data_IF_270927386560
#
_entry.id   IF_270927386560
#
_cell.length_a   1.000
_cell.length_b   1.000
_cell.length_c   1.000
_cell.angle_alpha   90.00
_cell.angle_beta   90.00
_cell.angle_gamma   90.00
#
_symmetry.space_group_name_H-M   'P 1'
#
loop_
_entity.id
_entity.type
_entity.pdbx_description
1 polymer ?
#
# COMPACT_ATOMS: atom_id res chain seq x y z
N UNK A 1 -39.87 -25.99 2.55
CA UNK A 1 -40.43 -25.52 3.53
C UNK A 1 -39.25 -25.34 5.03
N UNK A 2 -39.10 -23.88 5.09
CA UNK A 2 -38.68 -23.79 6.70
C UNK A 2 -36.91 -23.57 6.32
N UNK A 3 -36.58 -22.08 6.15
CA UNK A 3 -35.38 -21.42 6.56
C UNK A 3 -35.38 -21.62 7.81
N UNK A 4 -33.96 -21.72 8.49
CA UNK A 4 -32.92 -21.70 9.66
C UNK A 4 -31.88 -20.93 9.86
N UNK A 5 -32.17 -19.58 10.89
CA UNK A 5 -31.50 -18.81 10.90
C UNK A 5 -31.25 -19.38 12.51
N UNK A 6 -29.27 -19.60 11.73
CA UNK A 6 -28.71 -19.47 13.35
C UNK A 6 -27.67 -17.99 13.12
N UNK A 7 -28.38 -17.50 14.51
CA UNK A 7 -27.94 -16.18 15.68
C UNK A 7 -26.50 -17.16 16.25
N UNK A 8 -25.02 -16.91 16.10
CA UNK A 8 -23.95 -17.15 16.66
C UNK A 8 -23.42 -15.48 17.36
N UNK A 9 -24.26 -15.79 19.39
CA UNK A 9 -23.63 -15.29 20.21
C UNK A 9 -22.44 -15.98 20.68
N UNK A 10 -21.45 -15.68 21.42
CA UNK A 10 -20.45 -16.82 21.82
C UNK A 10 -19.17 -15.93 22.08
N UNK A 11 -18.72 -14.96 22.69
CA UNK A 11 -17.67 -14.54 23.34
C UNK A 11 -16.28 -15.57 23.75
N UNK A 12 -15.49 -16.23 23.32
CA UNK A 12 -14.78 -17.21 23.17
C UNK A 12 -13.77 -16.88 24.54
N UNK A 13 -13.58 -17.09 25.51
CA UNK A 13 -12.41 -17.07 26.64
C UNK A 13 -11.07 -17.67 26.17
N UNK A 14 -9.60 -16.68 26.57
CA UNK A 14 -8.74 -17.07 26.26
C UNK A 14 -8.17 -18.47 27.43
N UNK A 15 -7.61 -19.83 26.65
CA UNK A 15 -7.05 -20.51 27.51
C UNK A 15 -5.63 -20.27 28.20
N UNK A 16 -4.96 -20.49 29.64
CA UNK A 16 -3.93 -20.28 30.07
C UNK A 16 -2.98 -21.18 29.28
N UNK A 17 -1.77 -21.06 29.32
CA UNK A 17 -0.64 -22.26 29.29
C UNK A 17 -0.45 -22.44 30.73
N UNK A 18 0.18 -23.88 30.61
CA UNK A 18 -0.32 -24.37 31.58
C UNK A 18 2.03 -24.43 31.93
N UNK A 19 2.09 -24.34 33.35
CA UNK A 19 3.84 -24.46 33.52
C UNK A 19 3.90 -25.58 34.13
N UNK A 20 5.35 -26.55 33.12
CA UNK A 20 5.50 -27.24 33.48
C UNK A 20 6.92 -26.77 34.34
N UNK A 21 7.49 -27.04 35.79
CA UNK A 21 8.78 -27.01 35.96
C UNK A 21 8.99 -28.29 36.11
N UNK A 22 10.60 -27.72 36.52
CA UNK A 22 11.58 -29.14 36.48
C UNK A 22 12.73 -28.06 37.18
N UNK A 23 13.28 -28.22 38.40
CA UNK A 23 14.40 -27.79 39.07
C UNK A 23 15.19 -28.72 39.07
N UNK A 24 16.70 -28.59 39.05
CA UNK A 24 17.67 -29.02 39.38
C UNK A 24 18.91 -29.67 38.59
N UNK A 25 19.90 -29.68 38.82
CA UNK A 25 20.68 -29.07 39.55
C UNK A 25 22.18 -28.55 39.37
N UNK A 26 22.71 -27.29 40.49
CA UNK A 26 23.83 -26.96 40.49
C UNK A 26 24.92 -27.55 40.69
N UNK A 27 25.77 -27.86 39.97
CA UNK A 27 27.57 -27.95 40.20
C UNK A 27 28.43 -27.69 40.11
N UNK A 28 28.92 -27.04 41.19
CA UNK A 28 30.14 -26.10 41.48
C UNK A 28 31.06 -27.02 41.22
N UNK A 29 32.13 -26.90 40.19
CA UNK A 29 33.39 -27.55 40.05
C UNK A 29 34.26 -26.10 40.41
N UNK A 30 34.84 -26.08 40.98
CA UNK A 30 36.06 -24.86 41.10
C UNK A 30 37.16 -25.62 40.87
N UNK A 31 37.04 -25.45 39.49
CA UNK A 31 39.29 -26.24 38.88
C UNK A 31 39.99 -24.79 38.94
N UNK A 32 40.46 -24.26 39.85
CA UNK A 32 42.20 -23.24 39.90
C UNK A 32 42.39 -23.76 38.65
N UNK A 33 43.10 -23.54 37.33
CA UNK A 33 44.01 -23.98 36.97
C UNK A 33 44.32 -22.27 36.48
N UNK A 34 46.00 -21.76 36.78
CA UNK A 34 46.80 -20.50 36.00
C UNK A 34 47.16 -21.19 35.16
N UNK A 35 46.99 -20.47 33.77
CA UNK A 35 47.19 -20.19 32.57
C UNK A 35 47.32 -19.06 31.86
N UNK A 36 48.84 -18.68 31.43
CA UNK A 36 49.33 -17.70 31.15
C UNK A 36 48.55 -16.90 30.01
N UNK A 37 48.34 -15.26 30.74
CA UNK A 37 47.56 -14.19 29.80
C UNK A 37 48.55 -13.71 28.47
N UNK A 38 47.97 -14.68 27.57
CA UNK A 38 48.49 -14.17 26.24
C UNK A 38 47.04 -13.37 26.41
N UNK A 39 47.70 -11.86 26.39
CA UNK A 39 47.03 -10.74 25.99
C UNK A 39 46.71 -10.84 24.23
N UNK A 40 45.39 -11.56 23.63
CA UNK A 40 45.25 -11.93 22.27
C UNK A 40 44.33 -10.31 22.37
N UNK A 41 44.91 -9.10 21.95
CA UNK A 41 43.80 -8.11 21.45
C UNK A 41 43.14 -8.54 20.38
N UNK A 42 42.40 -9.82 20.71
CA UNK A 42 40.86 -9.81 19.77
C UNK A 42 39.84 -8.98 19.93
N UNK A 43 39.99 -7.61 18.93
CA UNK A 43 38.76 -6.71 18.70
C UNK A 43 37.53 -8.22 18.67
N UNK A 44 36.96 -8.47 19.68
CA UNK A 44 35.70 -8.81 19.61
C UNK A 44 35.14 -8.04 18.55
N UNK A 45 34.84 -8.33 17.32
CA UNK A 45 34.23 -7.49 16.53
C UNK A 45 32.66 -7.90 17.10
N UNK A 46 32.03 -7.06 17.53
CA UNK A 46 30.80 -6.96 17.85
C UNK A 46 30.30 -7.40 16.51
N UNK A 47 29.19 -8.79 16.39
CA UNK A 47 28.29 -8.51 15.75
C UNK A 47 27.18 -8.07 15.74
N UNK A 48 27.46 -7.65 14.43
CA UNK A 48 26.35 -5.99 13.96
C UNK A 48 25.13 -6.66 14.77
N UNK A 49 24.27 -6.01 15.38
CA UNK A 49 23.06 -6.23 16.07
C UNK A 49 22.26 -6.65 14.85
N UNK A 50 21.30 -7.54 14.84
CA UNK A 50 20.60 -8.03 13.62
C UNK A 50 19.43 -6.58 13.40
N UNK A 51 19.04 -6.10 12.34
CA UNK A 51 18.38 -4.66 12.16
C UNK A 51 17.21 -4.99 12.74
N UNK A 52 16.45 -3.86 13.58
CA UNK A 52 15.12 -3.54 13.68
C UNK A 52 14.01 -3.02 13.44
N UNK A 53 12.89 -3.98 12.34
CA UNK A 53 11.94 -3.14 11.78
C UNK A 53 11.05 -3.30 12.40
N UNK A 54 10.82 -2.11 12.16
CA UNK A 54 9.39 -0.85 12.65
C UNK A 54 8.77 -1.30 12.13
N UNK A 55 7.10 -1.77 13.13
CA UNK A 55 5.72 -1.45 12.24
C UNK A 55 5.37 0.08 12.16
N UNK A 56 4.94 -0.24 10.53
CA UNK A 56 4.40 1.16 10.45
C UNK A 56 4.35 2.30 9.11
N UNK A 57 3.87 2.96 8.87
CA UNK A 57 4.46 3.50 7.41
C UNK A 57 5.42 4.47 7.34
N UNK A 58 5.76 4.35 5.89
CA UNK A 58 6.86 4.98 5.60
C UNK A 58 6.62 5.74 4.55
N UNK A 59 7.10 7.07 4.23
CA UNK A 59 6.69 8.28 3.54
C UNK A 59 8.10 8.76 2.56
N UNK A 60 7.82 8.77 1.24
CA UNK A 60 8.60 9.06 0.40
C UNK A 60 8.42 11.18 0.69
N UNK A 61 9.06 12.30 0.58
CA UNK A 61 8.83 13.48 0.24
C UNK A 61 9.44 13.84 -1.12
N UNK A 62 8.44 13.83 -1.85
CA UNK A 62 9.22 14.34 -3.62
C UNK A 62 9.57 15.61 -3.61
N UNK A 63 9.39 16.63 -2.67
CA UNK A 63 9.81 18.55 -1.95
C UNK A 63 10.97 18.03 -1.41
N UNK A 64 11.55 16.79 -0.54
CA UNK A 64 12.73 16.95 0.49
C UNK A 64 14.23 16.41 -0.43
N UNK A 65 15.02 16.11 0.74
CA UNK A 65 16.32 15.55 0.29
C UNK A 65 16.65 14.54 -0.68
N UNK A 66 17.34 14.07 -1.71
CA UNK A 66 17.40 12.84 -1.45
C UNK A 66 17.48 11.74 -1.04
N UNK A 67 17.52 11.50 0.35
CA UNK A 67 16.96 10.30 1.30
C UNK A 67 15.68 10.66 1.61
N UNK A 68 14.93 11.45 1.77
CA UNK A 68 13.26 11.52 1.75
C UNK A 68 13.22 11.23 0.63
N UNK A 69 13.40 11.81 -0.37
CA UNK A 69 12.79 11.31 -1.70
C UNK A 69 12.45 9.57 -2.06
N UNK A 70 14.13 8.99 -1.97
CA UNK A 70 13.98 7.40 -1.90
C UNK A 70 13.48 7.02 -0.61
N UNK A 71 13.19 7.43 0.49
CA UNK A 71 13.11 6.80 1.36
C UNK A 71 12.44 5.14 1.79
N UNK A 72 11.15 4.91 0.84
CA UNK A 72 10.82 3.72 0.44
C UNK A 72 11.22 3.12 -0.23
N UNK A 73 12.03 3.27 -1.77
CA UNK A 73 12.97 2.64 -2.42
C UNK A 73 13.87 2.34 -1.43
N UNK A 74 14.77 2.73 -0.48
CA UNK A 74 15.34 2.46 0.42
C UNK A 74 15.38 1.29 1.21
N UNK A 75 14.06 1.63 1.83
CA UNK A 75 13.23 0.54 2.56
C UNK A 75 13.51 -0.82 2.17
N UNK A 76 13.17 -0.56 1.03
CA UNK A 76 12.90 -2.25 0.36
C UNK A 76 13.74 -2.90 -0.64
N UNK A 77 15.17 -1.96 -0.37
CA UNK A 77 16.72 -2.38 -0.98
C UNK A 77 17.25 -2.99 0.54
N UNK A 78 16.94 -2.45 1.41
CA UNK A 78 17.31 -2.58 2.32
C UNK A 78 17.04 -4.11 3.27
N UNK A 79 15.44 -4.39 3.14
CA UNK A 79 15.13 -5.38 3.47
C UNK A 79 14.95 -6.56 2.51
N UNK A 80 15.66 -6.03 1.19
CA UNK A 80 15.76 -7.22 -0.06
C UNK A 80 17.40 -7.91 0.40
N UNK A 81 17.91 -6.67 0.84
CA UNK A 81 19.32 -6.75 0.90
C UNK A 81 19.34 -7.93 2.51
N UNK A 82 18.85 -7.61 3.59
CA UNK A 82 18.64 -8.38 4.33
C UNK A 82 17.74 -9.49 4.49
N UNK A 83 17.24 -10.01 3.08
CA UNK A 83 16.80 -11.37 3.20
C UNK A 83 18.04 -12.73 3.35
N UNK A 84 17.34 -14.06 4.34
CA UNK A 84 18.24 -14.57 4.42
C UNK A 84 18.07 -15.67 3.41
N UNK A 85 19.10 -16.42 3.01
CA UNK A 85 19.71 -17.46 2.18
C UNK A 85 18.69 -18.79 2.87
N UNK A 86 18.06 -19.25 1.10
CA UNK A 86 17.06 -19.96 1.19
C UNK A 86 15.31 -19.61 1.96
N UNK A 87 15.47 -18.31 2.00
CA UNK A 87 13.98 -17.91 1.91
C UNK A 87 13.59 -17.08 0.81
N UNK A 88 12.40 -16.77 0.13
CA UNK A 88 11.63 -15.85 -0.64
C UNK A 88 11.28 -14.73 0.00
N UNK A 89 11.39 -14.23 -1.73
CA UNK A 89 10.98 -12.72 -2.08
C UNK A 89 9.48 -13.07 -3.19
N UNK A 90 9.02 -12.30 -2.65
CA UNK A 90 7.74 -12.08 -3.13
C UNK A 90 7.43 -10.58 -3.86
N UNK A 91 7.31 -10.30 -5.33
CA UNK A 91 7.13 -8.92 -5.71
C UNK A 91 5.88 -8.98 -6.80
N UNK A 92 5.05 -8.51 -6.38
CA UNK A 92 4.14 -7.78 -7.18
C UNK A 92 3.82 -6.41 -7.64
N UNK A 93 4.09 -5.70 -8.85
CA UNK A 93 4.53 -4.42 -8.89
C UNK A 93 4.00 -3.75 -9.91
N UNK A 94 3.21 -2.96 -10.71
CA UNK A 94 3.19 -2.23 -11.71
C UNK A 94 4.13 -2.68 -12.78
N UNK A 95 5.00 -1.10 -12.31
CA UNK A 95 6.31 -1.03 -13.20
C UNK A 95 7.87 -1.01 -12.46
N UNK A 96 8.38 -1.60 -12.82
CA UNK A 96 9.60 -1.81 -12.23
C UNK A 96 10.74 -1.55 -13.28
N UNK A 97 11.24 -0.38 -13.48
CA UNK A 97 12.57 0.68 -14.51
C UNK A 97 13.65 0.68 -13.47
N UNK A 98 13.11 0.98 -12.31
CA UNK A 98 15.02 1.49 -11.20
C UNK A 98 15.61 0.12 -11.50
N UNK A 99 17.07 0.71 -12.28
CA UNK A 99 18.71 -0.25 -11.78
C UNK A 99 18.84 -0.99 -10.71
N UNK A 100 18.79 -0.06 -9.42
CA UNK A 100 19.29 -0.28 -8.10
C UNK A 100 17.89 -1.27 -7.42
N UNK A 101 16.80 -0.90 -7.48
CA UNK A 101 16.19 -2.34 -7.55
C UNK A 101 16.15 -3.51 -8.20
N UNK A 102 16.51 -3.71 -9.15
CA UNK A 102 16.65 -4.75 -10.43
C UNK A 102 17.98 -5.44 -10.10
N UNK A 103 18.92 -4.59 -9.43
CA UNK A 103 20.65 -4.88 -9.26
C UNK A 103 20.08 -5.60 -7.32
N UNK A 104 19.54 -5.00 -6.65
CA UNK A 104 19.16 -5.46 -5.27
C UNK A 104 18.57 -7.07 -4.98
N UNK A 105 17.68 -7.37 -6.14
CA UNK A 105 16.86 -8.20 -6.37
C UNK A 105 17.91 -9.39 -7.01
N UNK A 106 18.46 -9.17 -8.05
CA UNK A 106 19.74 -9.68 -8.82
C UNK A 106 20.56 -10.84 -7.50
N UNK A 107 21.00 -9.69 -6.86
CA UNK A 107 21.88 -9.88 -5.53
C UNK A 107 21.37 -10.90 -4.69
N UNK A 108 19.95 -10.65 -4.27
CA UNK A 108 18.83 -11.76 -3.41
C UNK A 108 19.40 -12.94 -4.30
N UNK A 109 19.10 -13.05 -5.33
CA UNK A 109 19.21 -14.46 -6.01
C UNK A 109 20.89 -15.19 -5.95
N UNK A 110 21.68 -14.10 -6.10
CA UNK A 110 22.83 -15.02 -6.12
C UNK A 110 23.61 -15.24 -4.84
N UNK A 111 23.05 -14.91 -3.49
CA UNK A 111 22.78 -15.10 -2.30
C UNK A 111 22.61 -16.21 -1.86
N UNK A 112 21.52 -16.80 -2.48
CA UNK A 112 20.35 -17.96 -2.50
C UNK A 112 19.35 -17.85 -2.14
N UNK A 113 18.86 -16.49 -2.22
CA UNK A 113 17.51 -16.03 -1.90
C UNK A 113 16.32 -16.47 -2.93
N UNK A 114 15.46 -17.16 -2.96
CA UNK A 114 14.35 -17.42 -4.10
C UNK A 114 13.91 -16.31 -4.20
N UNK A 115 13.50 -15.60 -5.51
CA UNK A 115 13.20 -14.09 -6.03
C UNK A 115 11.98 -14.65 -6.79
N UNK A 116 10.89 -13.99 -6.25
CA UNK A 116 9.74 -14.39 -7.28
C UNK A 116 9.11 -13.22 -7.63
N UNK A 117 9.16 -12.58 -9.20
CA UNK A 117 8.71 -11.12 -9.58
C UNK A 117 7.36 -11.36 -10.67
N UNK A 118 6.30 -10.75 -10.35
CA UNK A 118 5.05 -10.73 -11.12
C UNK A 118 5.15 -9.07 -11.53
N UNK A 119 4.94 -8.56 -12.84
CA UNK A 119 4.57 -7.44 -13.34
C UNK A 119 3.53 -7.50 -14.02
N UNK A 120 3.19 -5.90 -13.98
CA UNK A 120 1.97 -5.55 -15.02
C UNK A 120 2.75 -5.89 -16.79
N UNK A 121 2.07 -6.69 -18.01
CA UNK A 121 3.12 -6.92 -19.03
C UNK A 121 3.44 -4.97 -19.54
N UNK A 122 2.76 -4.06 -19.64
CA UNK A 122 2.97 -2.17 -19.61
C UNK A 122 4.16 -2.12 -18.59
N UNK A 123 4.63 -3.01 -17.77
CA UNK A 123 6.21 -2.75 -17.52
C UNK A 123 7.22 -2.77 -18.48
N UNK A 124 7.00 -3.80 -19.60
CA UNK A 124 7.63 -4.17 -20.88
C UNK A 124 7.09 -2.89 -21.86
N UNK A 125 6.38 -2.83 -22.25
CA UNK A 125 5.63 -2.13 -23.38
C UNK A 125 5.41 -0.94 -23.40
N UNK A 126 5.47 -0.60 -22.04
CA UNK A 126 5.13 1.20 -21.97
C UNK A 126 6.88 1.75 -22.35
N UNK A 127 8.29 0.65 -22.27
CA UNK A 127 9.06 1.30 -22.07
C UNK A 127 10.30 0.13 -22.83
N UNK A 128 10.09 -0.34 -23.62
CA UNK A 128 10.54 -1.33 -24.37
C UNK A 128 12.11 -1.12 -24.77
N UNK A 129 12.69 0.12 -24.25
CA UNK A 129 13.92 0.40 -24.60
C UNK A 129 14.38 0.13 -22.83
N UNK A 130 13.80 0.15 -21.41
CA UNK A 130 13.97 -0.15 -20.16
C UNK A 130 15.00 -1.66 -20.18
N UNK A 131 15.94 -1.98 -19.47
CA UNK A 131 16.39 -3.25 -19.68
C UNK A 131 16.18 -3.67 -18.57
N UNK A 132 15.33 -2.95 -17.30
CA UNK A 132 14.85 -3.70 -15.96
C UNK A 132 14.25 -5.45 -16.00
N UNK A 133 13.79 -5.58 -16.99
CA UNK A 133 12.58 -6.88 -17.31
C UNK A 133 13.90 -7.55 -17.91
N UNK A 134 14.51 -7.24 -18.88
CA UNK A 134 15.54 -8.56 -19.59
C UNK A 134 16.64 -8.58 -18.82
N UNK A 135 16.99 -8.13 -17.60
CA UNK A 135 18.12 -8.32 -16.91
C UNK A 135 16.70 -9.37 -15.55
N UNK A 136 16.77 -9.22 -15.12
CA UNK A 136 15.72 -9.96 -14.09
C UNK A 136 15.18 -11.29 -15.29
N UNK A 137 14.94 -11.46 -16.03
CA UNK A 137 14.57 -12.38 -17.03
C UNK A 137 16.00 -13.49 -16.92
N UNK A 138 16.98 -12.76 -17.33
CA UNK A 138 18.50 -13.36 -17.38
C UNK A 138 18.78 -14.10 -16.18
N UNK A 139 18.95 -13.52 -15.02
CA UNK A 139 19.15 -13.75 -13.73
C UNK A 139 18.12 -14.60 -13.03
N UNK A 140 16.76 -14.19 -12.92
CA UNK A 140 16.13 -15.10 -12.05
C UNK A 140 15.37 -15.89 -13.22
N UNK A 141 15.26 -16.03 -14.37
CA UNK A 141 14.81 -17.37 -15.35
C UNK A 141 13.22 -16.60 -15.29
N UNK A 142 12.51 -17.13 -15.98
CA UNK A 142 10.82 -17.13 -16.37
C UNK A 142 9.88 -18.19 -16.22
N UNK A 143 10.55 -19.52 -15.76
CA UNK A 143 10.01 -20.66 -15.90
C UNK A 143 9.48 -20.44 -14.37
N UNK A 144 7.69 -20.38 -13.98
CA UNK A 144 6.99 -20.18 -12.52
C UNK A 144 8.02 -21.82 -12.05
N UNK A 145 7.90 -22.15 -12.30
CA UNK A 145 7.72 -24.03 -11.50
C UNK A 145 9.29 -23.89 -10.69
N UNK A 146 9.91 -22.72 -10.93
CA UNK A 146 11.70 -22.90 -9.86
C UNK A 146 11.54 -21.89 -8.52
N UNK A 147 12.04 -22.08 -8.29
CA UNK A 147 12.38 -21.31 -6.61
C UNK A 147 12.39 -19.82 -7.30
N UNK A 148 12.90 -19.01 -8.80
CA UNK A 148 13.06 -17.65 -8.66
C UNK A 148 12.60 -17.44 -10.22
N UNK A 149 11.63 -16.76 -10.29
CA UNK A 149 11.21 -16.09 -11.96
C UNK A 149 11.13 -14.52 -12.15
N UNK A 150 10.88 -13.57 -13.20
CA UNK A 150 9.92 -13.13 -13.25
C UNK A 150 9.03 -13.32 -14.38
N UNK A 151 7.88 -13.02 -14.72
CA UNK A 151 6.93 -12.99 -15.45
C UNK A 151 5.97 -11.94 -15.24
N UNK A 152 5.22 -11.73 -16.35
CA UNK A 152 4.35 -10.37 -16.44
C UNK A 152 2.75 -10.80 -16.68
N UNK A 153 1.81 -10.26 -15.96
CA UNK A 153 0.22 -10.97 -16.40
C UNK A 153 0.25 -10.57 -18.08
N UNK A 154 -1.14 -11.53 -18.86
CA UNK A 154 -1.45 -11.02 -20.16
C UNK A 154 -1.43 -9.66 -20.63
N UNK A 155 -0.83 -9.58 -21.87
CA UNK A 155 -0.79 -8.20 -22.55
C UNK A 155 -2.04 -7.53 -22.90
N UNK A 156 -2.25 -6.59 -22.28
CA UNK A 156 -3.37 -5.45 -21.81
C UNK A 156 -4.73 -6.08 -21.32
N UNK A 157 -4.34 -6.68 -20.03
CA UNK A 157 -5.36 -7.46 -19.19
C UNK A 157 -4.24 -7.60 -17.76
N UNK A 158 -5.07 -7.33 -17.09
CA UNK A 158 -4.61 -8.24 -15.09
C UNK A 158 -4.77 -9.82 -15.57
N UNK A 159 -4.31 -10.15 -14.07
CA UNK A 159 -3.85 -11.50 -13.89
C UNK A 159 -5.26 -12.13 -13.33
N UNK A 160 -6.44 -11.45 -13.08
CA UNK A 160 -7.48 -12.01 -12.21
C UNK A 160 -8.87 -11.03 -12.67
N UNK A 161 -8.62 -9.87 -13.52
CA UNK A 161 -9.60 -8.89 -14.00
C UNK A 161 -10.54 -10.18 -14.74
N UNK A 162 -12.24 -10.29 -14.81
CA UNK A 162 -12.71 -10.97 -15.89
C UNK A 162 -12.81 -9.75 -17.11
N UNK A 163 -12.98 -9.82 -18.47
CA UNK A 163 -12.79 -9.32 -19.38
C UNK A 163 -14.18 -8.94 -19.78
N UNK A 164 -14.89 -9.11 -19.30
CA UNK A 164 -16.61 -8.75 -19.64
C UNK A 164 -16.78 -7.43 -18.75
N UNK A 165 -15.91 -6.91 -17.69
CA UNK A 165 -15.60 -5.62 -17.41
C UNK A 165 -14.98 -4.82 -18.06
N UNK A 166 -14.35 -5.01 -18.82
CA UNK A 166 -13.48 -4.41 -19.87
C UNK A 166 -12.00 -4.41 -19.68
N UNK A 167 -10.83 -3.27 -19.86
CA UNK A 167 -9.40 -2.86 -20.00
C UNK A 167 -9.18 -3.12 -18.28
N UNK A 168 -8.23 -3.58 -18.30
CA UNK A 168 -7.91 -4.03 -16.12
C UNK A 168 -6.64 -4.24 -16.84
N UNK A 169 -5.43 -4.07 -15.67
CA UNK A 169 -4.22 -4.14 -15.16
C UNK A 169 -3.91 -4.58 -13.97
N UNK A 170 -2.56 -5.15 -13.84
CA UNK A 170 -2.26 -5.68 -12.57
C UNK A 170 -1.58 -4.84 -11.98
N UNK A 171 -2.47 -3.87 -10.98
CA UNK A 171 -2.11 -2.67 -10.57
C UNK A 171 -1.40 -2.57 -8.91
N UNK A 172 -1.19 -3.86 -8.66
CA UNK A 172 -0.82 -4.19 -7.43
C UNK A 172 0.86 -3.42 -7.54
N UNK A 173 1.07 -2.93 -5.96
CA UNK A 173 2.65 -2.83 -5.80
C UNK A 173 2.80 -3.11 -4.01
N UNK A 174 3.48 -4.92 -3.89
CA UNK A 174 3.36 -4.83 -2.38
C UNK A 174 4.84 -6.25 -2.73
N UNK A 175 5.35 -6.12 -1.65
CA UNK A 175 6.78 -7.15 -1.69
C UNK A 175 6.49 -7.99 -0.01
N UNK A 176 7.05 -9.09 -0.29
CA UNK A 176 6.69 -10.20 0.89
C UNK A 176 8.39 -10.65 0.84
N UNK A 177 8.36 -10.82 2.20
CA UNK A 177 9.92 -11.86 2.75
C UNK A 177 9.61 -12.66 3.59
N UNK A 178 9.53 -13.70 3.22
CA UNK A 178 9.38 -15.15 4.22
C UNK A 178 10.42 -14.53 5.69
N UNK A 179 11.41 -14.28 5.34
CA UNK A 179 12.50 -14.14 6.32
C UNK A 179 13.48 -13.34 5.98
N UNK A 180 13.75 -12.55 6.83
CA UNK A 180 14.86 -10.77 6.62
C UNK A 180 15.53 -11.29 7.86
N UNK A 181 17.34 -10.88 8.24
CA UNK A 181 17.69 -10.27 9.02
C UNK A 181 16.77 -9.85 10.29
N UNK A 182 16.67 -10.07 11.40
CA UNK A 182 15.80 -9.60 12.45
C UNK A 182 14.08 -9.46 12.50
N UNK A 183 13.57 -10.33 11.29
CA UNK A 183 12.19 -10.57 11.12
C UNK A 183 11.93 -11.51 10.33
N UNK A 184 10.47 -12.26 10.47
CA UNK A 184 10.06 -12.74 9.49
C UNK A 184 8.52 -12.59 8.76
N UNK A 185 8.18 -13.40 8.21
CA UNK A 185 6.22 -12.66 7.55
C UNK A 185 6.40 -11.40 7.42
N UNK A 186 7.34 -10.51 6.76
CA UNK A 186 7.24 -9.56 6.64
C UNK A 186 6.22 -8.86 4.96
N UNK A 187 5.52 -7.96 5.31
CA UNK A 187 4.38 -7.40 4.34
C UNK A 187 4.91 -5.92 4.01
N UNK A 188 5.42 -5.71 2.96
CA UNK A 188 5.09 -4.32 2.81
C UNK A 188 4.00 -4.02 1.27
N UNK A 189 2.93 -3.31 1.79
CA UNK A 189 1.98 -2.61 1.06
C UNK A 189 2.50 -1.23 0.65
N UNK A 190 2.12 -1.02 -0.62
CA UNK A 190 2.70 0.12 -0.82
C UNK A 190 1.84 1.27 -2.17
N UNK A 191 2.06 2.01 -2.32
CA UNK A 191 1.60 3.00 -3.36
C UNK A 191 2.33 3.13 -4.19
N UNK A 192 3.85 2.79 -4.37
CA UNK A 192 4.96 3.20 -5.23
C UNK A 192 5.06 2.16 -6.41
N UNK A 193 5.12 3.12 -7.19
CA UNK A 193 6.13 2.08 -8.54
C UNK A 193 7.24 1.80 -8.17
N UNK A 194 7.89 1.13 -9.00
CA UNK A 194 9.66 1.46 -9.21
C UNK A 194 9.98 2.22 -10.23
N UNK A 195 9.83 3.16 -10.28
CA UNK A 195 9.81 4.27 -11.89
C UNK A 195 10.25 5.61 -11.21
N UNK A 196 11.33 6.40 -11.98
CA UNK A 196 12.11 7.46 -11.42
C UNK A 196 11.00 8.66 -10.67
N UNK A 197 9.74 8.61 -11.22
CA UNK A 197 8.97 9.70 -10.81
C UNK A 197 8.23 9.38 -9.67
N UNK A 198 8.22 8.32 -9.07
CA UNK A 198 7.32 7.48 -8.06
C UNK A 198 8.15 7.95 -6.81
N UNK A 199 9.68 8.38 -6.76
CA UNK A 199 9.83 8.92 -5.87
C UNK A 199 10.53 10.55 -5.96
N UNK A 200 10.81 11.25 -6.89
CA UNK A 200 10.88 12.29 -7.65
C UNK A 200 10.06 13.70 -7.14
N UNK A 201 8.76 13.07 -7.61
CA UNK A 201 7.87 13.72 -7.88
C UNK A 201 5.87 13.75 -7.31
N UNK A 202 6.20 12.38 -6.53
CA UNK A 202 4.76 11.68 -6.20
C UNK A 202 4.75 11.45 -4.88
N UNK A 203 4.04 12.34 -3.67
CA UNK A 203 4.14 11.62 -2.59
C UNK A 203 3.67 9.82 -2.75
N UNK A 204 3.90 9.14 -1.52
CA UNK A 204 3.79 7.97 -2.25
C UNK A 204 3.89 7.26 -0.65
N UNK A 205 3.18 6.29 -0.45
CA UNK A 205 3.05 5.94 1.39
C UNK A 205 3.52 4.51 0.85
N UNK A 206 4.16 3.44 2.29
CA UNK A 206 4.15 2.19 2.30
C UNK A 206 4.28 1.59 3.72
N UNK A 207 3.36 0.96 4.07
CA UNK A 207 3.01 -0.33 5.15
C UNK A 207 3.97 -0.70 5.20
N UNK A 208 4.96 -0.95 6.42
CA UNK A 208 5.54 -2.21 6.72
C UNK A 208 5.10 -2.59 8.00
N UNK A 209 4.91 -4.53 7.63
CA UNK A 209 4.22 -5.05 8.48
C UNK A 209 5.56 -6.42 9.13
N UNK A 210 6.34 -6.04 10.01
CA UNK A 210 7.36 -7.37 10.13
C UNK A 210 6.86 -8.75 10.92
N UNK A 211 6.94 -9.71 11.36
CA UNK A 211 6.34 -10.78 11.72
C UNK A 211 4.73 -10.92 11.95
N UNK A 212 4.44 -10.55 10.79
CA UNK A 212 3.09 -10.79 10.33
C UNK A 212 2.43 -11.91 9.64
N UNK A 213 2.42 -13.11 10.06
CA UNK A 213 2.21 -14.51 9.41
C UNK A 213 0.70 -14.53 8.69
N UNK A 214 -0.04 -14.20 8.97
CA UNK A 214 -1.51 -14.31 8.60
C UNK A 214 -1.44 -13.44 7.54
N UNK A 215 -1.00 -11.91 7.44
CA UNK A 215 -1.21 -11.18 6.29
C UNK A 215 -0.15 -11.79 5.41
N UNK A 216 1.41 -11.93 5.99
CA UNK A 216 1.80 -12.22 4.92
C UNK A 216 1.33 -13.71 3.70
N UNK A 217 0.57 -14.76 4.59
CA UNK A 217 0.32 -15.37 3.72
C UNK A 217 -0.78 -15.22 3.10
N UNK A 218 -1.85 -14.51 3.38
CA UNK A 218 -2.93 -14.30 2.27
C UNK A 218 -2.38 -13.29 1.48
N UNK A 219 -1.59 -12.20 1.29
CA UNK A 219 -0.51 -11.73 0.37
C UNK A 219 0.01 -12.88 -0.57
N UNK A 220 1.27 -13.79 -0.26
CA UNK A 220 1.43 -15.02 -0.79
C UNK A 220 0.38 -15.49 -1.72
N UNK A 221 -0.57 -16.12 -0.68
CA UNK A 221 -1.99 -17.16 -1.36
C UNK A 221 -2.02 -16.31 -2.63
N UNK A 222 -2.58 -14.78 -2.26
CA UNK A 222 -3.32 -14.18 -3.69
C UNK A 222 -1.53 -13.77 -4.79
N UNK A 223 -0.86 -13.38 -4.38
CA UNK A 223 0.42 -13.89 -5.53
C UNK A 223 0.47 -14.65 -6.38
N UNK A 224 0.61 -16.04 -5.38
CA UNK A 224 0.17 -17.43 -5.98
C UNK A 224 -0.90 -17.39 -6.99
N UNK A 225 -2.34 -17.22 -6.37
CA UNK A 225 -3.15 -17.36 -7.30
C UNK A 225 -3.24 -16.29 -8.69
N UNK A 226 -2.69 -14.70 -8.63
CA UNK A 226 -2.42 -13.86 -9.61
C UNK A 226 -1.45 -14.82 -10.56
N UNK A 227 -0.61 -15.62 -10.39
CA UNK A 227 0.50 -16.01 -11.37
C UNK A 227 -0.31 -17.34 -11.99
N UNK A 228 -1.43 -17.87 -11.93
CA UNK A 228 -2.11 -18.36 -12.22
C UNK A 228 -3.21 -17.74 -13.84
N UNK A 229 -3.77 -16.67 -13.58
CA UNK A 229 -3.80 -15.87 -14.68
C UNK A 229 -5.10 -16.18 -14.72
N UNK A 230 -5.96 -17.04 -13.84
CA UNK A 230 -7.29 -17.59 -13.92
C UNK A 230 -8.27 -16.58 -13.25
N UNK A 231 -8.85 -15.79 -14.05
CA UNK A 231 -9.89 -14.89 -13.91
C UNK A 231 -11.16 -15.61 -13.73
N UNK A 232 -11.24 -16.81 -13.89
CA UNK A 232 -12.73 -17.73 -13.68
C UNK A 232 -13.05 -18.31 -12.76
N UNK A 233 -11.95 -18.45 -11.84
CA UNK A 233 -11.93 -19.08 -10.99
C UNK A 233 -11.68 -18.03 -9.46
N UNK A 234 -11.49 -17.16 -10.00
CA UNK A 234 -10.87 -15.74 -9.14
C UNK A 234 -12.71 -15.12 -8.01
N UNK A 235 -12.31 -15.11 -7.48
CA UNK A 235 -13.66 -14.19 -6.32
C UNK A 235 -12.74 -13.22 -5.82
N UNK A 236 -13.57 -12.61 -4.87
CA UNK A 236 -13.28 -11.07 -4.24
C UNK A 236 -12.48 -11.86 -2.53
N UNK A 237 -11.50 -11.34 -2.39
CA UNK A 237 -11.12 -12.13 -1.00
C UNK A 237 -10.75 -10.78 -0.20
N UNK A 238 -11.21 -11.47 1.17
CA UNK A 238 -10.49 -10.63 2.06
C UNK A 238 -9.96 -11.68 3.23
N UNK A 239 -9.09 -11.25 4.00
CA UNK A 239 -8.29 -11.79 5.52
C UNK A 239 -8.16 -11.10 6.64
N UNK A 240 -8.71 -11.34 7.74
CA UNK A 240 -8.58 -10.41 9.10
C UNK A 240 -7.57 -11.03 9.90
N UNK A 241 -7.15 -10.54 10.70
CA UNK A 241 -6.54 -10.93 11.88
C UNK A 241 -5.81 -9.82 12.70
N UNK A 242 -6.57 -9.50 14.16
CA UNK A 242 -6.30 -9.15 14.85
C UNK A 242 -6.67 -7.64 14.80
N UNK A 243 -5.75 -6.36 14.34
CA UNK A 243 -5.96 -4.85 14.25
C UNK A 243 -5.56 -5.07 12.37
N UNK A 244 -5.76 -5.78 11.70
CA UNK A 244 -5.35 -6.18 10.65
C UNK A 244 -6.21 -6.64 9.79
N UNK A 245 -7.02 -5.89 8.43
CA UNK A 245 -7.21 -6.54 7.48
C UNK A 245 -7.31 -6.32 5.53
N UNK A 246 -6.93 -7.31 5.08
CA UNK A 246 -6.51 -7.06 3.80
C UNK A 246 -7.67 -7.74 2.74
N UNK A 247 -7.86 -6.61 2.08
CA UNK A 247 -9.09 -6.52 0.84
C UNK A 247 -8.46 -7.16 -0.70
N UNK A 248 -8.63 -7.94 -1.50
CA UNK A 248 -7.80 -8.19 -2.94
C UNK A 248 -9.02 -8.30 -3.51
N UNK A 249 -8.44 -7.43 -4.97
CA UNK A 249 -9.14 -7.27 -6.06
C UNK A 249 -8.67 -8.35 -6.95
N UNK A 250 -9.76 -8.44 -8.41
CA UNK A 250 -10.89 -7.64 -8.38
C UNK A 250 -12.21 -8.09 -7.60
N UNK A 251 -13.27 -6.67 -7.50
CA UNK A 251 -14.57 -7.13 -6.59
C UNK A 251 -15.57 -7.18 -7.82
N UNK A 252 -16.04 -8.23 -7.97
CA UNK A 252 -17.46 -8.33 -8.82
C UNK A 252 -18.50 -7.67 -8.53
N UNK A 253 -19.53 -7.15 -8.84
CA UNK A 253 -20.42 -6.46 -8.70
C UNK A 253 -20.57 -4.58 -9.51
N UNK A 254 -22.05 -4.44 -9.99
CA UNK A 254 -22.45 -3.09 -10.51
C UNK A 254 -22.92 -2.10 -9.34
N UNK A 255 -23.21 -2.44 -7.98
CA UNK A 255 -23.94 -1.57 -6.94
C UNK A 255 -22.97 -1.14 -6.35
N UNK A 256 -23.90 0.08 -5.61
CA UNK A 256 -22.61 0.63 -4.19
C UNK A 256 -22.72 -0.41 -3.06
N UNK A 257 -23.20 -1.41 -2.61
CA UNK A 257 -22.80 -2.09 -1.82
C UNK A 257 -22.11 -3.09 -2.34
N UNK A 258 -21.43 -2.89 -3.41
CA UNK A 258 -20.39 -4.09 -3.81
C UNK A 258 -19.37 -3.07 -3.46
N UNK A 259 -19.47 -1.86 -3.57
CA UNK A 259 -17.95 -0.97 -3.23
C UNK A 259 -17.63 -1.00 -2.17
N UNK A 260 -15.87 -1.41 -1.63
CA UNK A 260 -15.38 -1.97 -0.43
C UNK A 260 -15.04 -0.52 0.30
N UNK A 261 -14.86 0.27 -0.43
CA UNK A 261 -14.64 2.21 -0.24
C UNK A 261 -16.06 2.25 0.33
N UNK A 262 -16.64 2.44 -0.65
CA UNK A 262 -18.62 2.75 -0.01
C UNK A 262 -18.76 1.95 1.62
N UNK A 263 -18.25 1.05 1.42
CA UNK A 263 -18.59 0.24 2.68
C UNK A 263 -17.65 0.16 4.05
N UNK A 264 -16.73 0.69 3.42
CA UNK A 264 -15.71 1.56 5.03
C UNK A 264 -16.09 2.42 5.55
N UNK A 265 -16.57 3.22 4.34
CA UNK A 265 -16.90 4.89 5.11
C UNK A 265 -18.88 4.62 5.02
N UNK A 266 -19.50 3.60 5.42
CA UNK A 266 -20.59 3.19 5.83
C UNK A 266 -20.86 3.05 6.95
N UNK A 267 -19.28 2.47 7.94
CA UNK A 267 -19.38 1.89 9.35
C UNK A 267 -19.39 3.23 10.01
N UNK A 268 -18.65 4.76 9.24
CA UNK A 268 -18.84 5.95 9.89
C UNK A 268 -20.23 6.23 10.80
N UNK A 269 -19.85 6.90 12.26
CA UNK A 269 -20.38 7.43 12.99
C UNK A 269 -20.50 9.09 12.76
N UNK A 270 -20.64 10.04 12.87
CA UNK A 270 -20.44 10.97 12.71
C UNK A 270 -20.50 11.25 14.01
N UNK A 271 -21.68 11.76 14.50
CA UNK A 271 -21.58 12.48 15.97
C UNK A 271 -21.77 11.18 17.24
N UNK A 272 -20.79 11.52 18.26
CA UNK A 272 -20.89 10.58 19.45
C UNK A 272 -20.34 11.48 20.54
N UNK A 273 -20.72 10.40 22.12
CA UNK A 273 -20.31 11.29 23.00
C UNK A 273 -18.72 10.45 23.72
N UNK A 274 -18.09 11.13 23.95
CA UNK A 274 -16.82 10.64 24.56
C UNK A 274 -17.08 9.94 26.17
N UNK A 275 -16.15 9.77 26.42
CA UNK A 275 -16.25 9.23 28.41
C UNK A 275 -16.97 10.28 29.17
N UNK A 276 -16.41 11.29 29.15
CA UNK A 276 -17.07 12.86 29.59
C UNK A 276 -18.25 13.30 28.91
N UNK A 277 -18.94 12.79 28.51
CA UNK A 277 -20.15 13.14 28.04
C UNK A 277 -20.64 14.37 26.65
N UNK A 278 -19.15 14.84 26.57
CA UNK A 278 -18.63 15.76 25.61
C UNK A 278 -19.18 15.31 23.72
N UNK A 279 -19.84 15.86 23.25
CA UNK A 279 -20.22 15.83 21.96
C UNK A 279 -19.01 15.92 20.85
N UNK A 280 -18.33 14.99 20.17
CA UNK A 280 -17.34 14.88 19.09
C UNK A 280 -17.95 14.33 17.93
N UNK A 281 -17.40 14.94 17.03
CA UNK A 281 -17.15 14.82 15.95
C UNK A 281 -15.82 13.36 15.19
N UNK A 282 -16.34 12.72 14.32
CA UNK A 282 -15.53 11.51 13.97
C UNK A 282 -15.02 12.40 13.05
N UNK A 283 -13.44 12.69 12.75
CA UNK A 283 -13.08 13.11 11.67
C UNK A 283 -12.48 11.76 10.32
N UNK A 284 -12.78 12.51 8.96
CA UNK A 284 -12.48 11.29 8.09
C UNK A 284 -11.42 12.34 7.18
N UNK A 285 -10.17 12.10 6.80
CA UNK A 285 -9.31 12.09 6.24
C UNK A 285 -9.31 11.15 4.84
N UNK A 286 -8.83 11.67 3.37
CA UNK A 286 -8.85 10.72 2.41
C UNK A 286 -8.04 11.54 1.53
N UNK A 287 -6.93 10.81 1.67
CA UNK A 287 -5.88 11.05 0.31
C UNK A 287 -5.77 10.11 -0.84
N UNK A 288 -5.77 10.64 -2.18
CA UNK A 288 -5.84 9.84 -3.32
C UNK A 288 -5.84 10.30 -4.26
N UNK A 289 -4.72 9.47 -5.39
CA UNK A 289 -4.45 10.21 -6.89
C UNK A 289 -5.68 10.69 -7.46
N UNK A 290 -6.54 9.47 -7.80
CA UNK A 290 -7.79 9.83 -8.88
C UNK A 290 -9.07 9.16 -7.67
N UNK A 291 -9.96 9.99 -8.00
CA UNK A 291 -11.37 9.66 -7.53
C UNK A 291 -12.00 10.12 -8.35
N UNK A 292 -13.01 9.05 -9.14
CA UNK A 292 -14.26 9.06 -10.05
C UNK A 292 -15.20 8.15 -9.64
N UNK A 293 -15.19 7.53 -8.77
CA UNK A 293 -16.24 6.72 -7.91
C UNK A 293 -17.57 7.58 -7.34
N UNK A 294 -18.54 7.86 -8.08
CA UNK A 294 -19.40 8.90 -7.64
C UNK A 294 -19.92 8.63 -6.48
N UNK A 295 -20.22 6.92 -6.15
CA UNK A 295 -20.94 6.68 -4.61
C UNK A 295 -19.82 7.11 -3.87
N UNK A 296 -18.62 6.85 -3.47
CA UNK A 296 -17.82 7.63 -2.79
C UNK A 296 -17.78 9.11 -2.53
N UNK A 297 -17.63 9.92 -3.50
CA UNK A 297 -17.94 11.62 -3.49
C UNK A 297 -19.03 11.84 -2.80
N UNK A 298 -20.24 11.08 -3.15
CA UNK A 298 -21.69 11.03 -2.34
C UNK A 298 -21.99 10.93 -0.95
N UNK A 299 -21.33 9.41 -0.50
CA UNK A 299 -20.56 9.48 0.84
C UNK A 299 -20.04 10.51 1.52
N UNK A 300 -18.77 10.81 1.31
CA UNK A 300 -18.22 11.73 1.40
C UNK A 300 -18.87 12.96 2.20
N UNK A 301 -19.68 13.51 1.43
CA UNK A 301 -20.49 15.05 1.49
C UNK A 301 -21.51 14.66 2.29
N UNK A 302 -22.20 13.22 2.35
CA UNK A 302 -22.94 12.86 3.10
C UNK A 302 -22.71 12.99 4.62
N UNK A 303 -21.17 12.70 4.87
CA UNK A 303 -20.79 12.05 6.21
C UNK A 303 -20.35 13.67 6.41
N UNK A 304 -19.93 14.79 5.76
CA UNK A 304 -19.64 15.85 5.76
C UNK A 304 -20.78 17.00 6.75
N UNK A 305 -22.14 16.15 5.84
CA UNK A 305 -23.42 16.95 6.31
C UNK A 305 -23.95 16.76 7.71
N UNK A 306 -23.53 14.94 7.65
CA UNK A 306 -23.91 14.22 9.05
C UNK A 306 -23.45 14.73 10.46
N UNK A 307 -22.12 15.84 10.33
CA UNK A 307 -21.43 16.63 11.25
C UNK A 307 -20.02 15.60 11.21
N UNK A 308 -19.55 15.03 10.61
CA UNK A 308 -17.97 14.55 10.56
C UNK A 308 -16.94 15.65 10.31
N UNK A 309 -15.55 16.08 10.32
CA UNK A 309 -14.66 16.61 9.60
C UNK A 309 -14.60 15.78 8.54
N UNK A 310 -14.54 16.15 7.53
CA UNK A 310 -13.82 15.55 6.27
C UNK A 310 -13.12 16.40 5.15
N UNK A 311 -11.85 15.69 4.89
CA UNK A 311 -10.40 16.59 4.27
C UNK A 311 -10.26 15.76 3.34
N UNK A 312 -10.00 16.08 2.13
CA UNK A 312 -9.82 15.08 0.64
C UNK A 312 -8.10 16.18 0.35
N UNK A 313 -7.25 15.16 0.30
CA UNK A 313 -6.21 15.64 -0.75
C UNK A 313 -6.33 14.63 -2.13
N UNK A 314 -6.39 15.57 -2.95
CA UNK A 314 -6.58 14.78 -4.69
C UNK A 314 -5.63 15.17 -5.47
N UNK A 315 -5.42 14.30 -6.58
CA UNK A 315 -4.74 14.77 -7.85
C UNK A 315 -5.60 14.84 -8.45
N UNK A 316 -6.55 13.65 -8.95
CA UNK A 316 -7.46 13.78 -9.99
C UNK A 316 -8.93 13.43 -9.82
N UNK A 317 -9.54 14.32 -10.32
CA UNK A 317 -11.07 13.66 -10.58
C UNK A 317 -12.01 13.78 -11.80
N UNK A 318 -13.15 13.08 -12.19
CA UNK A 318 -13.79 13.42 -13.13
C UNK A 318 -14.88 14.71 -12.94
N UNK A 319 -15.03 14.98 -13.83
CA UNK A 319 -15.88 16.58 -13.89
C UNK A 319 -16.92 16.74 -15.26
N UNK A 320 -17.34 17.55 -14.98
CA UNK A 320 -18.30 18.01 -16.35
C UNK A 320 -17.59 18.79 -17.67
N UNK A 321 -16.41 19.19 -17.46
CA UNK A 321 -15.32 19.65 -18.04
C UNK A 321 -14.80 18.51 -19.03
N UNK A 322 -14.21 17.25 -18.30
CA UNK A 322 -13.69 16.72 -18.54
C UNK A 322 -14.88 15.01 -19.65
N UNK A 323 -15.67 15.28 -18.84
CA UNK A 323 -16.95 14.00 -19.33
C UNK A 323 -18.11 14.32 -20.06
N UNK A 324 -18.34 15.96 -19.83
CA UNK A 324 -19.45 16.39 -20.25
C UNK A 324 -20.56 16.54 -19.44
N UNK A 325 -20.76 15.89 -18.30
CA UNK A 325 -21.62 15.53 -17.42
C UNK A 325 -20.76 16.20 -15.98
N UNK A 326 -21.65 16.70 -15.04
CA UNK A 326 -21.10 16.71 -13.17
C UNK A 326 -20.41 15.48 -13.38
N UNK A 327 -19.65 15.42 -12.46
CA UNK A 327 -18.50 14.49 -12.00
C UNK A 327 -18.22 14.37 -10.56
N UNK A 328 -17.39 13.86 -10.04
CA UNK A 328 -16.88 14.02 -8.76
C UNK A 328 -16.63 15.18 -8.17
N UNK A 329 -15.61 16.21 -9.19
CA UNK A 329 -15.04 17.20 -8.88
C UNK A 329 -16.83 18.08 -8.67
N UNK A 330 -17.42 18.08 -9.50
CA UNK A 330 -18.84 19.14 -8.85
C UNK A 330 -19.17 18.29 -7.61
N UNK A 331 -19.39 17.31 -7.52
CA UNK A 331 -19.90 16.66 -6.21
C UNK A 331 -19.42 17.08 -4.80
N UNK A 332 -17.74 17.20 -4.67
CA UNK A 332 -17.33 17.24 -3.75
C UNK A 332 -17.39 18.68 -3.60
N UNK A 333 -17.38 19.68 -4.41
CA UNK A 333 -17.64 21.18 -4.56
C UNK A 333 -19.18 21.60 -4.11
N UNK A 334 -19.77 20.68 -4.14
CA UNK A 334 -21.02 21.37 -3.99
C UNK A 334 -21.23 22.14 -2.07
N UNK A 335 -21.78 22.88 -1.65
CA UNK A 335 -22.20 23.98 -1.02
C UNK A 335 -22.34 22.54 0.76
N UNK A 336 -21.40 23.05 1.57
CA UNK A 336 -21.84 22.41 2.61
C UNK A 336 -20.80 20.84 2.08
N UNK A 337 -20.03 20.57 1.69
CA UNK A 337 -19.24 19.82 1.30
C UNK A 337 -17.81 19.79 1.79
N UNK A 338 -17.00 18.68 1.92
CA UNK A 338 -16.18 18.56 2.45
C UNK A 338 -14.85 19.55 2.20
N UNK A 339 -13.83 19.44 3.16
CA UNK A 339 -12.36 20.76 2.61
C UNK A 339 -11.79 19.91 1.60
N UNK A 340 -11.78 20.43 0.50
CA UNK A 340 -10.64 19.62 -0.72
C UNK A 340 -9.68 20.33 -1.05
N UNK A 341 -8.49 20.22 -1.63
CA UNK A 341 -7.31 20.75 -1.97
C UNK A 341 -6.81 19.64 -3.37
N UNK A 342 -6.53 20.15 -4.54
CA UNK A 342 -6.23 19.01 -5.41
C UNK A 342 -4.51 19.23 -5.17
N UNK A 343 -3.48 18.32 -5.28
CA UNK A 343 -2.25 17.89 -5.61
C UNK A 343 -1.65 17.81 -6.81
N UNK A 344 -1.61 18.85 -7.91
CA UNK A 344 -1.69 17.94 -9.14
C UNK A 344 -0.70 19.66 -9.27
N UNK A 345 0.96 19.44 -9.20
CA UNK A 345 1.62 20.66 -9.89
C UNK A 345 2.60 20.68 -10.89
N UNK A 346 2.17 21.43 -12.17
CA UNK A 346 2.78 20.92 -13.27
C UNK A 346 3.71 22.43 -13.36
N UNK A 347 3.94 23.02 -12.46
CA UNK A 347 5.03 23.91 -12.57
C UNK A 347 6.29 23.91 -12.20
N UNK A 348 7.18 24.37 -13.16
CA UNK A 348 8.39 23.73 -13.34
C UNK A 348 9.28 24.94 -12.16
N UNK A 349 9.58 24.37 -10.74
CA UNK A 349 10.06 25.74 -10.02
C UNK A 349 11.69 25.63 -10.28
N UNK A 350 12.43 25.07 -11.53
CA UNK A 350 13.73 26.11 -12.03
C UNK A 350 13.48 26.84 -13.11
N UNK A 351 11.99 26.94 -13.97
CA UNK A 351 11.64 27.64 -14.95
C UNK A 351 10.39 28.11 -14.72
N UNK A 352 10.06 29.39 -13.80
CA UNK A 352 9.15 29.58 -13.86
C UNK A 352 8.06 30.40 -14.87
N UNK A 353 6.86 29.30 -15.28
CA UNK A 353 6.23 29.60 -16.49
C UNK A 353 6.30 28.74 -17.33
N UNK A 354 7.42 27.69 -17.03
CA UNK A 354 7.40 26.39 -17.89
C UNK A 354 6.39 25.37 -17.17
N UNK A 355 5.93 24.53 -17.93
CA UNK A 355 5.36 23.43 -17.69
C UNK A 355 5.88 22.17 -17.70
N UNK A 356 6.30 21.33 -16.29
CA UNK A 356 6.88 20.01 -16.30
C UNK A 356 6.14 18.83 -17.11
N UNK A 357 6.52 18.11 -17.67
CA UNK A 357 6.07 17.31 -18.40
C UNK A 357 5.54 16.08 -17.95
N UNK A 358 6.24 16.08 -16.19
CA UNK A 358 5.90 14.90 -15.44
C UNK A 358 5.47 16.01 -14.13
N UNK A 359 3.96 15.99 -13.82
CA UNK A 359 3.81 17.19 -12.46
C UNK A 359 4.40 16.21 -11.69
N UNK A 360 4.02 17.35 -9.84
CA UNK A 360 3.93 16.83 -8.66
C UNK A 360 2.79 16.41 -8.43
N UNK A 361 2.50 15.11 -7.75
CA UNK A 361 1.36 14.75 -7.28
C UNK A 361 1.16 13.82 -6.40
N UNK A 362 -0.31 14.34 -5.57
CA UNK A 362 -0.37 13.39 -4.37
C UNK A 362 -0.34 11.53 -4.98
N UNK A 363 0.35 10.57 -4.78
CA UNK A 363 0.28 9.36 -5.10
C UNK A 363 -0.19 8.77 -4.08
N UNK A 364 0.18 8.82 -2.88
CA UNK A 364 -0.38 8.08 -1.75
C UNK A 364 -2.45 7.82 -1.63
N UNK A 365 -2.72 6.99 -0.79
CA UNK A 365 -3.91 6.20 -1.56
C UNK A 365 -4.08 5.65 -0.11
N UNK A 366 -5.36 6.75 0.97
CA UNK A 366 -5.23 6.26 2.42
C UNK A 366 -6.59 6.96 2.66
N UNK A 367 -7.39 6.01 3.71
CA UNK A 367 -8.30 6.78 4.70
C UNK A 367 -7.99 6.50 5.87
N UNK A 368 -8.54 7.89 6.57
CA UNK A 368 -7.85 7.93 8.13
C UNK A 368 -9.41 8.14 8.47
N UNK A 369 -9.53 7.45 9.91
CA UNK A 369 -11.05 7.89 10.35
C UNK A 369 -10.45 7.38 11.64
N UNK A 370 -10.73 8.98 12.45
CA UNK A 370 -10.27 8.96 14.05
C UNK A 370 -11.81 9.22 14.54
N UNK A 371 -12.51 8.61 15.40
CA UNK A 371 -14.03 8.79 16.07
C UNK A 371 -14.59 7.11 15.96
N UNK A 372 -16.10 7.50 15.71
CA UNK A 372 -16.50 6.13 15.70
C UNK A 372 -17.09 5.72 14.73
N UNK A 373 -16.29 4.42 14.78
CA UNK A 373 -16.00 3.28 13.47
C UNK A 373 -17.03 1.98 13.86
N UNK A 374 -18.22 1.54 13.45
CA UNK A 374 -18.38 0.33 13.15
C UNK A 374 -18.70 0.44 14.54
N UNK A 375 -19.63 1.00 15.52
CA UNK A 375 -20.07 0.92 17.19
C UNK A 375 -19.03 1.12 17.42
N UNK A 376 -17.76 1.39 17.58
CA UNK A 376 -16.88 1.35 18.97
C UNK A 376 -15.96 2.85 18.01
N UNK A 377 -15.51 3.50 18.94
CA UNK A 377 -14.37 4.78 19.17
C UNK A 377 -12.98 4.22 19.02
N UNK A 378 -12.78 3.92 17.86
CA UNK A 378 -11.36 3.97 17.18
C UNK A 378 -10.82 4.67 16.50
N UNK A 379 -8.95 4.47 15.87
CA UNK A 379 -8.36 4.95 15.06
C UNK A 379 -8.31 4.28 13.97
N UNK A 380 -8.43 4.54 12.65
CA UNK A 380 -8.05 3.47 11.23
C UNK A 380 -7.93 3.87 10.26
N UNK A 381 -6.92 3.24 10.02
CA UNK A 381 -6.36 3.43 8.50
C UNK A 381 -6.64 2.11 7.68
N UNK A 382 -6.56 3.06 6.28
CA UNK A 382 -7.00 2.03 4.74
C UNK A 382 -5.80 2.38 4.28
N UNK A 383 -4.91 1.46 3.50
CA UNK A 383 -4.12 1.88 2.17
C UNK A 383 -3.85 0.77 1.55
N UNK A 384 -3.52 1.05 0.00
CA UNK A 384 -3.33 0.25 -0.99
C UNK A 384 -3.01 0.93 -2.37
N UNK A 385 -2.36 -0.15 -2.76
CA UNK A 385 -3.29 0.18 -4.67
C UNK A 385 -3.52 0.31 -5.40
N UNK A 386 -5.05 0.99 -5.27
CA UNK A 386 -6.18 0.88 -5.89
C UNK A 386 -6.69 2.52 -5.74
N UNK A 387 -6.59 3.12 -6.77
CA UNK A 387 -7.57 4.27 -6.66
C UNK A 387 -8.72 4.33 -6.38
N UNK A 388 -9.23 5.66 -6.37
CA UNK A 388 -10.95 5.17 -6.08
C UNK A 388 -11.92 5.42 -7.81
N UNK A 389 -11.63 4.90 -8.37
CA UNK A 389 -12.09 4.75 -10.00
C UNK A 389 -12.93 3.25 -10.06
N UNK A 390 -13.78 2.90 -10.90
CA UNK A 390 -14.23 1.65 -11.78
C UNK A 390 -13.12 0.37 -11.60
N UNK A 391 -12.53 0.76 -12.72
CA UNK A 391 -11.27 -0.07 -13.10
C UNK A 391 -10.52 -0.81 -11.47
N UNK A 392 -10.33 0.11 -10.34
CA UNK A 392 -9.60 -0.47 -9.18
C UNK A 392 -10.51 -0.98 -8.67
N UNK A 393 -11.25 -1.64 -8.46
CA UNK A 393 -12.55 -1.67 -7.92
C UNK A 393 -13.06 -3.01 -8.41
N UNK A 394 -13.39 -3.52 -10.33
CA UNK A 394 -14.25 -4.46 -11.04
C UNK A 394 -13.13 -4.77 -11.95
N UNK A 395 -12.05 -4.31 -12.06
CA UNK A 395 -10.99 -4.69 -13.33
C UNK A 395 -9.48 -5.29 -12.78
N UNK A 396 -9.30 -4.41 -12.03
CA UNK A 396 -7.67 -4.42 -12.18
C UNK A 396 -7.39 -5.48 -10.78
N UNK A 397 -6.30 -5.89 -10.59
CA UNK A 397 -5.70 -6.79 -9.38
C UNK A 397 -5.51 -5.60 -8.46
N UNK A 398 -5.61 -5.44 -7.28
CA UNK A 398 -5.68 -4.38 -6.21
C UNK A 398 -5.60 -5.07 -4.82
N UNK A 399 -4.89 -4.33 -4.11
CA UNK A 399 -4.50 -4.26 -2.71
C UNK A 399 -4.81 -3.45 -1.97
N UNK A 400 -5.90 -3.62 -0.73
CA UNK A 400 -5.97 -2.77 0.34
C UNK A 400 -5.80 -3.24 1.69
N UNK A 401 -5.26 -2.54 2.53
CA UNK A 401 -5.39 -3.35 4.00
C UNK A 401 -5.65 -2.10 4.61
N UNK A 402 -6.35 -2.70 5.94
CA UNK A 402 -6.84 -1.98 7.14
C UNK A 402 -6.06 -2.28 7.74
N UNK A 403 -5.61 -1.25 9.17
CA UNK A 403 -4.93 -1.04 10.48
C UNK A 403 -6.19 -0.81 11.45
N UNK A 404 -6.29 -1.29 12.65
CA UNK A 404 -7.01 -0.54 13.69
C UNK A 404 -5.46 -0.46 14.46
N UNK A 405 -4.79 0.28 14.15
CA UNK A 405 -3.79 0.88 15.25
C UNK A 405 -3.87 2.31 15.48
N UNK A 406 -3.40 2.90 16.88
CA UNK A 406 -3.44 4.62 16.56
C UNK A 406 -2.06 5.25 16.91
N UNK A 407 -1.46 4.69 16.62
CA UNK A 407 0.42 5.29 16.25
C UNK A 407 0.53 5.02 14.66
N UNK A 408 -0.24 4.22 14.21
CA UNK A 408 -0.29 4.32 12.32
C UNK A 408 -1.20 4.77 12.07
N UNK A 409 -2.37 4.74 12.60
CA UNK A 409 -3.01 6.31 12.38
C UNK A 409 -2.38 7.77 12.35
N UNK A 410 -1.77 7.71 13.56
CA UNK A 410 -1.36 9.10 13.56
C UNK A 410 0.04 9.23 12.89
N UNK A 411 0.38 8.36 12.80
CA UNK A 411 1.63 9.40 11.56
C UNK A 411 0.98 8.98 9.97
N UNK A 412 0.31 8.93 9.92
CA UNK A 412 -0.42 8.69 8.49
C UNK A 412 -1.15 9.99 8.60
N UNK A 413 -1.77 10.69 9.87
CA UNK A 413 -2.47 12.00 10.17
C UNK A 413 -1.11 13.00 10.12
N UNK A 414 -0.11 13.02 10.65
CA UNK A 414 0.63 14.19 10.24
C UNK A 414 1.51 14.35 8.76
N UNK A 415 1.40 12.85 8.07
CA UNK A 415 1.49 12.93 6.73
C UNK A 415 0.54 13.99 6.01
N UNK A 416 -0.66 13.47 6.03
CA UNK A 416 -1.71 14.22 5.42
C UNK A 416 -1.89 15.51 5.71
N UNK A 417 -1.53 15.98 6.75
CA UNK A 417 -1.49 17.33 7.68
C UNK A 417 -0.36 18.18 7.02
N UNK A 418 0.92 17.84 6.81
CA UNK A 418 2.16 17.99 5.92
C UNK A 418 1.64 18.49 4.15
N UNK A 419 1.25 17.41 3.46
CA UNK A 419 0.93 17.42 2.79
C UNK A 419 -0.34 18.32 2.18
N UNK A 420 -1.31 18.45 2.80
CA UNK A 420 -2.61 19.32 2.32
C UNK A 420 -2.12 20.42 2.86
N UNK A 421 -1.25 21.18 3.50
CA UNK A 421 -0.72 22.47 3.58
C UNK A 421 -0.25 22.78 2.25
N UNK A 422 0.84 22.03 1.62
CA UNK A 422 1.77 22.03 0.31
C UNK A 422 0.83 21.70 -1.08
N UNK A 423 -0.30 21.60 -0.50
CA UNK A 423 -1.07 20.82 -1.74
C UNK A 423 -0.84 22.56 -2.93
N UNK A 424 -0.79 22.01 -3.99
CA UNK A 424 -0.62 23.07 -5.15
C UNK A 424 -1.51 22.29 -6.39
N UNK A 425 -2.06 23.01 -7.34
CA UNK A 425 -3.14 24.37 -6.76
C UNK A 425 -3.85 24.46 -5.70
N UNK A 426 -4.06 23.33 -4.92
CA UNK A 426 -4.97 23.74 -3.48
C UNK A 426 -6.11 24.30 -3.67
N UNK A 427 -6.78 25.10 -3.52
CA UNK A 427 -7.97 25.22 -3.45
C UNK A 427 -8.64 25.62 -5.25
N UNK A 428 -7.27 26.49 -5.61
CA UNK A 428 -7.69 26.90 -7.26
C UNK A 428 -7.67 25.58 -8.05
N UNK A 429 -8.47 24.69 -7.25
CA UNK A 429 -8.36 23.35 -8.38
C UNK A 429 -9.25 23.00 -9.34
N UNK A 430 -9.55 24.57 -10.37
CA UNK A 430 -10.84 24.45 -11.59
C UNK A 430 -9.35 24.18 -12.69
N UNK A 431 -8.37 23.72 -12.41
CA UNK A 431 -7.48 23.39 -13.52
C UNK A 431 -7.37 22.02 -14.21
N UNK A 432 -7.35 22.16 -15.79
CA UNK A 432 -7.61 20.63 -16.38
C UNK A 432 -6.96 19.11 -16.12
N UNK A 433 -6.26 19.28 -15.22
CA UNK A 433 -5.48 18.24 -14.45
C UNK A 433 -6.40 17.62 -13.28
N UNK A 434 -6.48 18.30 -12.24
CA UNK A 434 -7.39 18.57 -11.32
C UNK A 434 -8.73 17.27 -11.88
N UNK A 435 -9.27 18.88 -12.48
CA UNK A 435 -10.61 18.09 -13.34
C UNK A 435 -10.64 17.15 -14.10
N UNK A 436 -9.69 16.45 -14.41
CA UNK A 436 -9.35 15.76 -15.21
C UNK A 436 -9.59 15.75 -16.91
N UNK A 437 -8.79 16.76 -17.58
CA UNK A 437 -9.37 17.01 -18.57
C UNK A 437 -8.21 16.62 -19.57
N UNK A 438 -7.42 16.25 -19.14
CA UNK A 438 -6.12 15.92 -19.16
C UNK A 438 -5.50 14.95 -17.98
N UNK A 439 -5.94 13.64 -18.34
CA UNK A 439 -5.71 12.41 -17.36
C UNK A 439 -4.26 12.61 -17.10
N UNK A 440 -3.87 12.12 -16.17
CA UNK A 440 -2.74 11.66 -16.16
C UNK A 440 -2.02 10.07 -16.44
N UNK A 441 -1.00 10.17 -17.46
CA UNK A 441 -0.79 8.40 -17.22
C UNK A 441 -0.45 7.79 -15.84
N UNK A 442 -0.96 6.36 -16.12
CA UNK A 442 -0.85 5.89 -14.70
C UNK A 442 -0.08 5.53 -13.82
N UNK A 443 1.37 6.22 -13.97
CA UNK A 443 2.46 6.65 -13.13
C UNK A 443 3.02 7.98 -13.50
N UNK A 444 2.29 8.92 -14.07
CA UNK A 444 2.84 10.49 -14.47
C UNK A 444 3.85 10.69 -15.54
N UNK A 445 4.47 9.09 -15.93
CA UNK A 445 5.32 9.35 -16.70
C UNK A 445 4.63 8.95 -18.02
N UNK A 446 5.44 10.03 -18.98
CA UNK A 446 4.94 9.51 -20.77
C UNK A 446 5.95 8.63 -21.19
N UNK A 447 5.28 7.91 -22.01
CA UNK A 447 6.50 6.79 -22.68
C UNK A 447 7.38 7.38 -23.56
N UNK A 448 8.46 7.55 -23.25
CA UNK A 448 9.98 7.73 -24.32
C UNK A 448 9.38 6.95 -25.52
N UNK A 449 8.91 7.63 -27.00
CA UNK A 449 8.91 7.71 -28.14
C UNK A 449 10.49 6.91 -28.60
#
# INVERSE_FOLDING_TARGET
>A
MARVRLKGSGRHRAVKPVKGGRQAVALATVLSAAGVQAVTTGGAAQAAGNPTWTEGPIFNNPLGTSDEQLAIRTRLIELTNAALPGSTIKVAVYHVWETSVVNALVAAKNRGVNVQVLLDESSVSDRPTNTSYGTLASALGTDRTKGSYVTTCPVDKSCLGDPKYGASIMHNKFWLFSAVQGATNVVVQTTSNSTPSAHTKFFNDALLLPNNPTMYDAYADYFDTMTTRDWQSWHYRTVSNGLYKAYFFPRAGNTRDTDTVYSVLNNVTCRYKDSAGVTRSTMVRVSIFKLTRMAIAEKLVSLKKAGCGVSIVYAETDSAKSSGTAGTWEKLHTTGGPTVRCYNDDRDPLNPGAKLATPYIIHSKYILIDGMYDGVRNKVSFTGSGNYTGPALRENDESIVKVDDDAVHDMYRAHFDRVIKVAYPGTADTTDLCKGVKPLPPDGEKPTT
#
